data_IF_273097027371
#
_entry.id   IF_273097027371
#
_cell.length_a   1.000
_cell.length_b   1.000
_cell.length_c   1.000
_cell.angle_alpha   90.00
_cell.angle_beta   90.00
_cell.angle_gamma   90.00
#
_symmetry.space_group_name_H-M   'P 1'
#
loop_
_entity.id
_entity.type
_entity.pdbx_description
1 polymer ?
#
# COMPACT_ATOMS: atom_id res chain seq x y z
N UNK A 1 0.96 -4.91 9.70
CA UNK A 1 1.43 -6.75 8.96
C UNK A 1 1.02 -6.38 7.89
N UNK A 2 1.65 -7.45 7.03
CA UNK A 2 1.85 -7.54 5.67
C UNK A 2 0.49 -8.60 5.06
N UNK A 3 -0.64 -8.75 4.75
CA UNK A 3 -1.08 -9.70 4.19
C UNK A 3 -1.59 -9.63 2.80
N UNK A 4 -1.73 -10.97 2.22
CA UNK A 4 -2.27 -11.42 0.52
C UNK A 4 -3.74 -11.15 0.50
N UNK A 5 -3.14 -10.64 -0.87
CA UNK A 5 -4.61 -10.07 -1.35
C UNK A 5 -5.13 -11.75 -2.53
N UNK A 6 -6.09 -12.68 -2.17
CA UNK A 6 -6.49 -13.58 -3.57
C UNK A 6 -7.22 -13.18 -4.04
N UNK A 7 -7.09 -12.95 -5.64
CA UNK A 7 -8.82 -12.70 -6.31
C UNK A 7 -9.53 -14.52 -6.60
N UNK A 8 -10.46 -14.88 -5.89
CA UNK A 8 -11.40 -15.92 -6.45
C UNK A 8 -12.29 -15.29 -7.62
N UNK A 9 -12.12 -16.56 -8.63
CA UNK A 9 -13.55 -16.67 -9.46
C UNK A 9 -14.80 -16.74 -8.94
N UNK A 10 -15.49 -16.18 -8.15
CA UNK A 10 -17.39 -16.34 -8.19
C UNK A 10 -17.87 -17.26 -9.02
N UNK A 11 -17.58 -18.28 -9.56
CA UNK A 11 -18.51 -19.15 -10.01
C UNK A 11 -20.04 -18.93 -9.57
N UNK A 12 -20.76 -17.74 -10.70
CA UNK A 12 -22.02 -17.82 -10.56
C UNK A 12 -23.00 -19.02 -10.71
N UNK A 13 -23.64 -19.10 -9.97
CA UNK A 13 -24.47 -20.16 -9.67
C UNK A 13 -25.90 -19.87 -10.03
N UNK A 14 -26.55 -19.67 -10.79
CA UNK A 14 -27.74 -19.27 -11.14
C UNK A 14 -28.13 -20.04 -10.72
N UNK A 15 -29.79 -18.96 -10.24
CA UNK A 15 -31.44 -19.61 -10.01
C UNK A 15 -32.06 -20.53 -9.26
N UNK A 16 -32.59 -20.10 -8.39
CA UNK A 16 -33.65 -20.65 -7.70
C UNK A 16 -33.78 -21.64 -6.38
N UNK A 17 -34.12 -21.45 -5.27
CA UNK A 17 -34.39 -21.94 -4.25
C UNK A 17 -33.66 -21.69 -3.22
N UNK A 18 -34.06 -21.77 -1.88
CA UNK A 18 -33.64 -21.01 -0.29
C UNK A 18 -33.03 -22.21 0.32
N UNK A 19 -31.71 -21.86 -0.18
CA UNK A 19 -30.49 -22.61 0.52
C UNK A 19 -29.32 -21.92 0.38
N UNK A 20 -28.88 -21.45 1.72
CA UNK A 20 -28.27 -20.19 2.25
C UNK A 20 -26.62 -20.37 1.73
N UNK A 21 -26.34 -19.40 0.66
CA UNK A 21 -25.17 -19.38 0.41
C UNK A 21 -23.98 -18.81 0.68
N UNK A 22 -23.27 -19.03 1.44
CA UNK A 22 -22.23 -18.62 2.72
C UNK A 22 -21.54 -17.00 2.15
N UNK A 23 -22.57 -16.30 2.77
CA UNK A 23 -22.17 -14.53 3.25
C UNK A 23 -20.75 -14.24 1.96
N UNK A 24 -21.23 -13.72 0.95
CA UNK A 24 -19.66 -13.49 0.05
C UNK A 24 -20.69 -12.07 -0.01
N UNK A 25 -21.00 -11.45 1.39
CA UNK A 25 -20.77 -9.93 1.81
C UNK A 25 -19.28 -9.28 1.73
N UNK A 26 -19.31 -7.62 1.17
CA UNK A 26 -18.42 -7.22 1.23
C UNK A 26 -17.91 -6.05 1.99
N UNK A 27 -16.86 -6.37 3.04
CA UNK A 27 -16.89 -6.08 4.51
C UNK A 27 -16.59 -4.43 3.98
N UNK A 28 -16.22 -3.76 3.11
CA UNK A 28 -16.04 -2.35 2.51
C UNK A 28 -17.48 -1.30 2.23
N UNK A 29 -18.73 -1.82 1.66
CA UNK A 29 -20.07 -2.04 1.34
C UNK A 29 -21.86 -2.66 1.54
N UNK A 30 -20.73 -3.47 2.57
CA UNK A 30 -22.07 -4.86 3.52
C UNK A 30 -22.77 -5.75 2.30
N UNK A 31 -22.81 -4.90 0.71
CA UNK A 31 -23.66 -5.74 -0.13
C UNK A 31 -23.27 -6.69 -0.17
N UNK A 32 -24.18 -7.76 -0.95
CA UNK A 32 -23.23 -9.19 -1.20
C UNK A 32 -22.64 -8.99 -3.12
N UNK A 33 -21.61 -9.61 -3.38
CA UNK A 33 -20.78 -9.64 -3.71
C UNK A 33 -21.17 -10.56 -5.35
N UNK A 34 -21.99 -10.07 -6.06
CA UNK A 34 -22.47 -10.73 -7.11
C UNK A 34 -21.39 -10.83 -8.40
N UNK A 35 -20.23 -9.96 -8.66
CA UNK A 35 -19.39 -9.86 -9.00
C UNK A 35 -18.52 -11.37 -9.44
N UNK A 36 -18.04 -11.72 -10.80
CA UNK A 36 -17.36 -13.02 -11.48
C UNK A 36 -15.92 -12.90 -10.67
N UNK A 37 -15.25 -11.73 -10.45
CA UNK A 37 -14.29 -12.30 -9.53
C UNK A 37 -14.37 -11.18 -7.92
N UNK A 38 -13.65 -11.89 -7.38
CA UNK A 38 -13.85 -11.23 -5.79
C UNK A 38 -12.47 -11.11 -4.84
N UNK A 39 -12.16 -10.36 -4.20
CA UNK A 39 -11.22 -9.95 -3.96
C UNK A 39 -10.95 -10.91 -2.15
N UNK A 40 -10.28 -12.09 -1.62
CA UNK A 40 -10.36 -12.11 0.03
C UNK A 40 -8.99 -11.81 0.30
N UNK A 41 -9.80 -10.75 1.55
CA UNK A 41 -8.14 -10.55 2.71
C UNK A 41 -8.88 -9.97 3.77
N UNK A 42 -8.15 -9.82 4.53
CA UNK A 42 -8.09 -9.78 6.18
C UNK A 42 -9.47 -11.17 6.42
N UNK A 43 -9.23 -12.22 5.83
CA UNK A 43 -10.36 -13.16 6.20
C UNK A 43 -11.35 -13.25 5.66
N UNK A 44 -11.70 -11.74 5.31
CA UNK A 44 -13.16 -10.97 4.91
C UNK A 44 -13.14 -10.72 3.20
N UNK A 45 -14.31 -10.82 2.39
CA UNK A 45 -14.90 -10.91 1.16
C UNK A 45 -14.65 -9.31 0.92
N UNK A 46 -14.25 -8.68 -0.69
CA UNK A 46 -14.24 -7.49 -0.60
C UNK A 46 -14.70 -7.18 -2.64
N UNK A 47 -15.17 -6.44 -2.77
CA UNK A 47 -14.97 -6.17 -4.37
C UNK A 47 -13.77 -5.55 -4.91
N UNK A 48 -13.62 -5.81 -6.37
CA UNK A 48 -12.54 -5.21 -6.64
C UNK A 48 -12.48 -3.55 -6.65
N UNK A 49 -13.61 -2.58 -6.48
CA UNK A 49 -13.41 -1.63 -6.44
C UNK A 49 -13.57 -1.06 -5.25
N UNK A 50 -14.00 -2.08 -3.74
CA UNK A 50 -13.98 -1.78 -2.65
C UNK A 50 -12.96 -1.73 -1.94
N UNK A 51 -11.69 -2.55 -2.55
CA UNK A 51 -10.29 -2.56 -1.94
C UNK A 51 -9.63 -1.78 -2.06
N UNK A 52 -9.61 -0.62 -1.90
CA UNK A 52 -8.68 0.67 -2.14
C UNK A 52 -8.39 1.01 -1.08
N UNK A 53 -7.04 1.33 -0.84
CA UNK A 53 -6.24 2.22 -0.20
C UNK A 53 -7.04 3.51 0.55
N UNK A 54 -6.95 3.53 1.64
CA UNK A 54 -7.44 4.62 2.47
C UNK A 54 -6.93 5.86 2.42
N UNK A 55 -5.74 6.22 1.84
CA UNK A 55 -5.00 7.76 1.54
C UNK A 55 -4.87 7.97 0.16
N UNK A 56 -5.02 6.95 -0.58
CA UNK A 56 -4.69 7.17 -1.99
C UNK A 56 -5.43 6.46 -3.24
N UNK A 57 -6.68 5.98 -2.79
CA UNK A 57 -8.06 5.67 -3.35
C UNK A 57 -7.26 4.54 -4.16
N UNK A 58 -6.43 4.14 -4.48
CA UNK A 58 -5.81 3.06 -5.63
C UNK A 58 -6.26 1.63 -5.04
N UNK A 59 -6.62 1.06 -6.33
CA UNK A 59 -7.60 -0.29 -6.10
C UNK A 59 -6.40 -1.64 -6.05
N UNK A 60 -6.15 -2.08 -4.62
CA UNK A 60 -5.18 -2.75 -3.86
C UNK A 60 -4.94 -4.55 -4.43
N UNK A 61 -5.78 -4.63 -5.40
CA UNK A 61 -6.43 -5.92 -6.22
C UNK A 61 -5.53 -5.64 -7.36
N UNK A 62 -5.05 -4.38 -8.12
CA UNK A 62 -4.59 -4.62 -9.38
C UNK A 62 -3.23 -4.07 -8.44
N UNK A 63 -2.70 -3.19 -7.97
CA UNK A 63 -1.48 -2.71 -7.92
C UNK A 63 -0.35 -3.46 -7.18
N UNK A 64 -0.79 -4.35 -6.19
CA UNK A 64 0.11 -5.92 -5.86
C UNK A 64 -0.78 -6.96 -5.01
N UNK A 65 -0.24 -7.77 -4.94
CA UNK A 65 -1.25 -9.05 -4.95
C UNK A 65 -0.76 -8.96 -2.67
N UNK A 66 -0.38 -7.51 -2.32
CA UNK A 66 -0.06 -7.43 -1.00
C UNK A 66 -0.38 -6.31 -0.31
N UNK A 67 -1.25 -6.13 1.10
CA UNK A 67 -1.67 -4.76 1.20
C UNK A 67 -1.43 -4.73 2.80
N UNK A 68 -1.50 -3.72 3.21
CA UNK A 68 -1.02 -2.98 4.82
C UNK A 68 -2.04 -2.93 5.74
N UNK A 69 -2.49 -3.43 6.95
CA UNK A 69 -2.99 -2.79 7.68
C UNK A 69 -2.74 -2.57 8.79
N UNK A 70 -2.98 -0.99 9.36
CA UNK A 70 -2.38 -0.29 10.49
C UNK A 70 -3.37 0.79 11.02
N UNK A 71 -3.76 0.79 11.95
CA UNK A 71 -4.98 1.75 12.68
C UNK A 71 -6.38 1.28 12.35
N UNK A 72 -6.84 0.46 11.81
CA UNK A 72 -7.69 -0.03 11.26
C UNK A 72 -7.91 0.53 10.15
N UNK A 73 -7.07 1.21 9.45
CA UNK A 73 -6.54 1.61 7.81
C UNK A 73 -6.40 0.42 6.84
N UNK A 74 -6.62 0.39 6.14
CA UNK A 74 -6.06 -0.73 4.64
C UNK A 74 -5.22 0.24 3.36
N UNK A 75 -3.90 -0.15 3.57
CA UNK A 75 -2.83 0.89 2.77
C UNK A 75 -2.26 0.19 2.14
N UNK A 76 -2.17 0.74 0.75
CA UNK A 76 -0.89 0.11 -0.47
C UNK A 76 0.49 0.22 0.76
N UNK A 77 1.42 -0.62 0.29
CA UNK A 77 2.97 -0.24 0.40
C UNK A 77 3.56 0.70 -0.13
N UNK A 78 3.18 1.59 -0.51
CA UNK A 78 3.71 2.95 -0.57
C UNK A 78 3.20 3.99 0.26
N UNK A 79 1.72 4.09 0.50
CA UNK A 79 1.62 4.80 1.26
C UNK A 79 1.38 4.32 3.31
N UNK A 80 1.75 3.04 3.31
CA UNK A 80 2.45 2.27 4.51
C UNK A 80 3.41 2.46 4.90
N UNK A 81 4.76 2.51 3.83
CA UNK A 81 5.58 2.74 4.05
C UNK A 81 6.02 4.04 4.07
N UNK A 82 5.05 5.30 3.91
CA UNK A 82 5.12 6.60 3.89
C UNK A 82 5.12 7.31 5.37
N UNK A 83 3.82 6.57 5.65
CA UNK A 83 3.05 7.00 7.12
C UNK A 83 4.02 6.28 8.36
N UNK A 84 4.66 4.75 7.88
CA UNK A 84 4.31 4.02 9.05
C UNK A 84 6.35 3.42 8.91
N UNK A 85 6.80 3.69 7.63
CA UNK A 85 8.53 3.58 7.67
C UNK A 85 8.92 3.83 8.09
N UNK A 86 10.28 4.04 8.45
CA UNK A 86 11.16 4.62 9.04
C UNK A 86 11.63 5.78 8.61
N UNK A 87 10.65 6.87 9.29
CA UNK A 87 11.62 8.33 8.59
C UNK A 87 12.37 8.21 8.93
N UNK A 88 13.82 9.00 8.59
CA UNK A 88 14.87 9.77 9.01
C UNK A 88 15.52 11.24 9.10
N UNK A 89 15.88 11.41 10.17
CA UNK A 89 16.50 13.43 9.72
C UNK A 89 17.63 13.38 8.37
N UNK A 90 17.35 14.46 7.81
CA UNK A 90 18.81 14.98 6.48
C UNK A 90 19.47 15.64 7.56
N UNK A 91 21.37 15.09 7.58
CA UNK A 91 22.26 15.54 8.41
C UNK A 91 22.73 16.82 8.43
N UNK A 92 22.21 17.23 6.72
CA UNK A 92 22.67 18.88 6.09
C UNK A 92 21.76 19.52 6.35
N UNK A 93 20.58 19.40 6.18
CA UNK A 93 19.28 20.50 6.76
C UNK A 93 18.15 20.10 7.83
N UNK A 94 18.76 19.27 8.45
CA UNK A 94 18.13 18.71 10.11
C UNK A 94 16.20 18.52 9.37
N UNK A 95 16.06 18.18 8.01
CA UNK A 95 14.55 18.24 8.10
C UNK A 95 14.04 16.54 7.92
N UNK A 96 12.64 16.33 8.27
CA UNK A 96 12.27 15.19 8.44
C UNK A 96 12.52 14.52 6.76
N UNK A 97 12.89 13.24 6.62
CA UNK A 97 12.98 12.43 5.62
C UNK A 97 11.53 11.35 5.48
N UNK A 98 10.65 11.54 4.52
CA UNK A 98 10.00 10.39 4.08
C UNK A 98 10.36 9.40 4.45
N UNK A 99 10.15 7.74 4.11
CA UNK A 99 10.30 6.99 4.77
C UNK A 99 10.25 6.61 3.17
N UNK A 100 9.82 7.13 2.23
CA UNK A 100 9.11 6.49 0.90
C UNK A 100 10.10 7.35 0.27
N UNK A 101 11.14 8.52 0.64
CA UNK A 101 12.04 9.15 -0.25
C UNK A 101 13.53 8.45 -0.42
N UNK A 102 14.03 8.39 -1.84
CA UNK A 102 15.34 8.13 -2.19
C UNK A 102 16.23 8.54 -1.17
N UNK A 103 17.33 8.17 -0.48
CA UNK A 103 18.23 8.60 0.53
C UNK A 103 19.81 8.46 0.40
N UNK A 104 20.55 9.28 0.23
CA UNK A 104 21.92 8.79 0.47
C UNK A 104 22.38 8.36 1.86
N UNK A 105 23.04 7.27 1.91
CA UNK A 105 23.65 7.56 3.28
C UNK A 105 25.46 7.35 3.06
N UNK A 106 25.64 8.26 4.24
CA UNK A 106 27.30 8.65 4.52
C UNK A 106 27.42 7.64 5.51
N UNK A 107 28.37 7.12 6.25
CA UNK A 107 28.38 6.27 7.10
C UNK A 107 27.17 6.37 8.12
N UNK A 108 27.14 6.88 8.94
CA UNK A 108 25.78 6.84 10.35
C UNK A 108 25.03 8.04 9.84
N UNK A 109 25.74 8.96 8.88
CA UNK A 109 23.97 10.24 8.70
C UNK A 109 23.33 9.77 6.92
N UNK A 110 22.12 9.93 7.13
CA UNK A 110 20.86 9.93 6.27
C UNK A 110 20.79 11.18 5.64
N UNK A 111 20.99 11.44 3.97
CA UNK A 111 20.86 13.09 3.41
C UNK A 111 19.71 12.91 2.46
N UNK A 112 18.97 13.79 1.99
CA UNK A 112 18.45 13.96 0.55
C UNK A 112 18.98 13.80 -0.38
N UNK A 113 18.82 13.51 -1.28
CA UNK A 113 19.51 13.48 -2.55
C UNK A 113 20.27 14.43 -3.16
N UNK A 114 19.09 15.25 -2.40
CA UNK A 114 19.62 16.66 -3.17
C UNK A 114 20.61 17.73 -2.02
N UNK A 115 20.70 17.50 -0.62
CA UNK A 115 21.30 17.61 0.46
C UNK A 115 22.78 16.94 0.62
N UNK A 116 22.64 16.03 -0.46
CA UNK A 116 24.18 15.43 -0.88
C UNK A 116 25.26 16.08 -1.81
N UNK A 117 25.97 17.07 -1.06
CA UNK A 117 26.72 17.81 -1.90
C UNK A 117 28.39 17.75 -0.69
N UNK A 118 29.22 18.04 -1.65
CA UNK A 118 30.23 17.98 -1.09
C UNK A 118 30.22 19.74 -0.02
N UNK A 119 30.79 19.42 1.03
CA UNK A 119 30.77 20.21 1.98
C UNK A 119 32.23 21.82 1.68
N UNK A 120 33.22 21.16 0.86
CA UNK A 120 34.26 21.95 0.77
C UNK A 120 33.48 22.78 -0.58
N UNK A 121 33.34 22.38 -1.09
CA UNK A 121 33.28 22.63 -3.39
C UNK A 121 31.78 23.10 -3.36
N UNK A 122 30.63 22.63 -2.70
CA UNK A 122 29.46 22.51 -2.71
C UNK A 122 29.13 21.69 -4.23
N UNK A 123 29.79 21.27 -4.99
CA UNK A 123 29.44 20.29 -5.83
C UNK A 123 28.48 18.98 -5.81
N UNK A 124 27.43 19.24 -6.46
CA UNK A 124 26.46 18.09 -6.09
C UNK A 124 27.04 17.01 -7.15
N UNK A 125 27.22 15.43 -6.39
CA UNK A 125 27.32 14.75 -7.20
C UNK A 125 26.37 14.05 -7.81
N UNK A 126 26.21 14.42 -9.43
CA UNK A 126 25.48 13.80 -10.08
C UNK A 126 25.75 12.39 -10.33
N UNK A 127 24.31 11.30 -10.25
CA UNK A 127 24.66 10.49 -10.41
C UNK A 127 24.60 10.13 -12.23
N UNK A 128 25.64 10.16 -12.49
CA UNK A 128 25.31 10.38 -14.59
C UNK A 128 25.65 8.91 -14.39
N UNK A 129 24.49 9.08 -15.66
CA UNK A 129 24.14 7.83 -16.76
C UNK A 129 25.58 6.08 -16.47
#
# INVERSE_FOLDING_TARGET
MTMDVKSQNGKAATAGGAQNPGNQECAGCGKHITERYLLKALDMFWHEDCLKCGCCDCRLGEVGSTLYTKANLILCKRDYLRLFGNTGYCAACSKVIPAFEMVMRARNNVYHLECFACQQCNHRYALNE
#
